data_IF_180049890035
#
_entry.id   IF_180049890035
#
_cell.length_a   1.000
_cell.length_b   1.000
_cell.length_c   1.000
_cell.angle_alpha   90.00
_cell.angle_beta   90.00
_cell.angle_gamma   90.00
#
_symmetry.space_group_name_H-M   'P 1'
#
loop_
_entity.id
_entity.type
_entity.pdbx_description
1 polymer ?
#
# COMPACT_ATOMS: atom_id res chain seq x y z
N UNK A 1 14.37 -22.67 10.36
CA UNK A 1 14.08 -23.83 9.41
C UNK A 1 15.69 -23.20 8.72
N UNK A 2 16.12 -24.75 9.06
CA UNK A 2 17.51 -25.18 8.20
C UNK A 2 17.45 -25.17 7.07
N UNK A 3 17.56 -24.71 5.77
CA UNK A 3 17.95 -24.91 4.31
C UNK A 3 18.95 -25.88 3.96
N UNK A 4 19.19 -27.36 3.50
CA UNK A 4 19.58 -28.20 3.24
C UNK A 4 20.70 -27.62 1.90
N UNK A 5 20.08 -27.07 1.11
CA UNK A 5 20.79 -26.69 -0.06
C UNK A 5 20.75 -25.16 -0.94
N UNK A 6 21.45 -24.50 -1.43
CA UNK A 6 21.45 -23.15 -2.18
C UNK A 6 20.17 -23.16 -2.61
N UNK A 7 19.84 -24.12 -3.13
CA UNK A 7 18.43 -23.93 -3.84
C UNK A 7 17.16 -23.48 -3.16
N UNK A 8 16.85 -24.90 -1.71
CA UNK A 8 15.53 -24.64 -1.38
C UNK A 8 15.99 -23.23 -0.49
N UNK A 9 16.75 -22.61 -0.42
CA UNK A 9 17.01 -21.17 0.00
C UNK A 9 16.48 -20.17 -1.26
N UNK A 10 17.22 -20.58 -2.00
CA UNK A 10 16.58 -19.41 -3.47
C UNK A 10 15.45 -19.27 -3.30
N UNK A 11 14.65 -20.68 -3.32
CA UNK A 11 13.17 -21.35 -3.88
C UNK A 11 12.60 -20.50 -2.04
N UNK A 12 13.09 -20.70 -1.20
CA UNK A 12 12.12 -19.69 0.00
C UNK A 12 11.97 -18.58 -0.02
N UNK A 13 12.78 -17.81 -0.86
CA UNK A 13 13.29 -16.79 -0.69
C UNK A 13 12.18 -15.85 -1.94
N UNK A 14 12.31 -16.83 -2.99
CA UNK A 14 11.27 -16.45 -4.21
C UNK A 14 10.04 -16.47 -3.83
N UNK A 15 9.63 -17.37 -3.33
CA UNK A 15 8.17 -17.00 -2.06
C UNK A 15 8.01 -16.19 -1.77
N UNK A 16 8.79 -15.55 -0.61
CA UNK A 16 8.98 -14.41 0.71
C UNK A 16 8.78 -13.47 -0.61
N UNK A 17 9.49 -12.95 -1.38
CA UNK A 17 9.43 -11.78 -2.27
C UNK A 17 8.42 -11.86 -3.44
N UNK A 18 7.81 -13.06 -3.26
CA UNK A 18 6.20 -12.87 -4.53
C UNK A 18 5.29 -12.35 -3.80
N UNK A 19 5.29 -13.12 -2.19
CA UNK A 19 3.94 -12.83 -1.46
C UNK A 19 3.91 -11.20 -0.36
N UNK A 20 5.31 -10.70 -0.56
CA UNK A 20 5.78 -9.25 -0.01
C UNK A 20 5.11 -8.69 -1.37
N UNK A 21 5.62 -9.11 -2.37
CA UNK A 21 4.76 -8.22 -3.77
C UNK A 21 3.60 -7.93 -4.11
N UNK A 22 2.92 -9.36 -4.00
CA UNK A 22 1.53 -9.66 -4.13
C UNK A 22 0.78 -8.30 -2.48
N UNK A 23 1.23 -8.31 -1.18
CA UNK A 23 0.53 -7.43 -0.45
C UNK A 23 0.60 -6.15 -0.71
N UNK A 24 2.08 -5.78 -1.54
CA UNK A 24 2.25 -4.27 -1.71
C UNK A 24 1.07 -3.96 -2.83
N UNK A 25 1.01 -4.70 -4.05
CA UNK A 25 0.25 -4.55 -4.82
C UNK A 25 -1.57 -4.44 -4.21
N UNK A 26 -1.67 -5.80 -3.87
CA UNK A 26 -2.93 -5.62 -2.78
C UNK A 26 -3.54 -3.92 -1.80
N UNK A 27 -2.09 -3.78 -1.74
CA UNK A 27 -2.78 -2.40 -0.59
C UNK A 27 -2.91 -0.94 -1.50
N UNK A 28 -1.95 -1.00 -2.63
CA UNK A 28 -2.08 0.01 -3.85
C UNK A 28 -3.54 -0.08 -4.62
N UNK A 29 -3.94 -1.59 -4.69
CA UNK A 29 -5.16 -1.69 -5.24
C UNK A 29 -6.40 -0.96 -4.58
N UNK A 30 -6.31 -1.72 -3.11
CA UNK A 30 -7.61 -1.12 -1.83
C UNK A 30 -7.29 0.84 -2.02
N UNK A 31 -5.87 1.08 -1.70
CA UNK A 31 -6.07 2.46 -1.63
C UNK A 31 -6.41 3.22 -2.92
N UNK A 32 -6.73 2.81 -4.00
CA UNK A 32 -6.59 3.63 -5.32
C UNK A 32 -8.55 3.07 -5.50
N UNK A 33 -8.68 1.83 -4.81
CA UNK A 33 -10.58 1.60 -5.11
C UNK A 33 -11.42 2.56 -4.06
N UNK A 34 -10.48 2.80 -2.48
CA UNK A 34 -10.74 3.60 -2.03
C UNK A 34 -10.95 4.77 -2.42
N UNK A 35 -10.02 5.56 -2.45
CA UNK A 35 -10.18 7.12 -3.45
C UNK A 35 -11.14 7.25 -4.61
N UNK A 36 -11.48 6.09 -5.14
CA UNK A 36 -12.44 6.21 -6.48
C UNK A 36 -13.70 5.98 -5.55
N UNK A 37 -14.26 5.42 -4.63
CA UNK A 37 -15.24 5.19 -4.16
C UNK A 37 -15.43 6.58 -2.99
N UNK A 38 -14.69 6.90 -2.49
CA UNK A 38 -15.01 8.59 -1.91
C UNK A 38 -14.96 9.49 -3.14
N UNK A 39 -14.22 9.79 -3.92
CA UNK A 39 -14.52 10.53 -4.90
C UNK A 39 -15.92 10.67 -5.49
N UNK A 40 -16.46 9.15 -5.64
CA UNK A 40 -18.16 9.24 -6.10
C UNK A 40 -19.21 9.43 -5.13
N UNK A 41 -19.02 9.08 -3.54
CA UNK A 41 -19.46 9.63 -2.39
C UNK A 41 -19.64 11.21 -2.63
N UNK A 42 -18.66 11.76 -2.53
CA UNK A 42 -18.51 13.46 -2.87
C UNK A 42 -19.23 14.05 -3.84
N UNK A 43 -18.93 13.76 -5.34
CA UNK A 43 -19.84 13.83 -6.09
C UNK A 43 -21.76 13.57 -6.36
N UNK A 44 -22.09 12.67 -5.48
CA UNK A 44 -22.76 12.24 -5.26
C UNK A 44 -23.82 12.71 -4.09
N UNK A 45 -23.05 13.28 -3.12
CA UNK A 45 -23.29 14.60 -2.41
C UNK A 45 -23.52 15.89 -3.09
N UNK A 46 -22.96 16.27 -3.39
CA UNK A 46 -22.82 17.83 -4.12
C UNK A 46 -24.21 17.52 -5.07
N UNK A 47 -24.20 16.33 -6.12
CA UNK A 47 -25.57 16.26 -7.20
C UNK A 47 -26.33 16.27 -5.91
N UNK A 48 -26.86 16.34 -5.13
CA UNK A 48 -27.92 15.67 -4.03
C UNK A 48 -28.07 17.51 -3.19
N UNK A 49 -27.04 18.08 -2.70
CA UNK A 49 -27.14 19.07 -2.19
C UNK A 49 -27.51 20.49 -3.24
N UNK A 50 -26.75 20.42 -4.62
CA UNK A 50 -27.63 21.01 -5.76
C UNK A 50 -28.99 20.27 -5.78
N UNK A 51 -29.99 19.53 -6.04
CA UNK A 51 -31.20 19.42 -6.47
C UNK A 51 -31.90 19.66 -5.05
N UNK A 52 -30.97 19.90 -3.74
CA UNK A 52 -32.03 20.60 -2.73
C UNK A 52 -32.12 21.77 -2.47
N UNK A 53 -31.12 22.71 -3.21
CA UNK A 53 -30.18 24.38 -2.76
C UNK A 53 -29.98 24.14 -2.31
N UNK A 54 -29.09 23.58 -1.66
CA UNK A 54 -28.16 23.93 -0.08
C UNK A 54 -27.04 24.03 -0.43
N UNK A 55 -26.43 23.81 -1.99
CA UNK A 55 -25.24 23.24 -2.19
C UNK A 55 -24.19 24.82 -2.00
N UNK A 56 -25.00 25.80 -1.91
CA UNK A 56 -23.95 27.45 -1.62
C UNK A 56 -24.45 27.45 -0.74
N UNK A 57 -24.93 26.74 0.88
CA UNK A 57 -24.75 27.43 1.82
C UNK A 57 -23.79 26.77 2.95
N UNK A 58 -23.34 27.80 3.23
CA UNK A 58 -21.52 27.62 3.89
C UNK A 58 -21.58 26.80 4.83
N UNK A 59 -22.46 26.60 5.48
CA UNK A 59 -22.60 25.30 6.67
C UNK A 59 -22.12 23.63 5.54
N UNK A 60 -22.77 23.44 4.31
CA UNK A 60 -22.62 22.49 3.36
C UNK A 60 -21.26 22.99 2.88
N UNK A 61 -20.64 23.19 2.10
CA UNK A 61 -18.89 23.65 1.96
C UNK A 61 -18.49 23.29 2.72
N UNK A 62 -18.76 24.12 4.17
CA UNK A 62 -17.73 23.55 5.12
C UNK A 62 -17.65 22.51 5.34
N UNK A 63 -18.72 21.59 5.70
CA UNK A 63 -18.64 20.08 6.12
C UNK A 63 -18.66 19.42 4.86
N UNK A 64 -18.66 19.38 3.94
CA UNK A 64 -18.18 18.78 2.45
C UNK A 64 -16.27 19.15 2.18
N UNK A 65 -15.75 20.38 2.50
CA UNK A 65 -14.58 20.55 2.57
C UNK A 65 -13.66 19.81 3.56
N UNK A 66 -14.01 19.71 4.40
CA UNK A 66 -13.33 19.26 5.80
C UNK A 66 -13.91 17.67 5.76
N UNK A 67 -14.63 16.66 4.71
CA UNK A 67 -14.41 15.50 4.81
C UNK A 67 -13.32 15.06 3.65
N UNK A 68 -13.79 16.03 2.65
CA UNK A 68 -12.49 15.95 1.23
C UNK A 68 -11.15 16.20 2.46
N UNK A 69 -10.70 17.23 3.16
CA UNK A 69 -9.24 17.33 3.51
C UNK A 69 -9.15 16.25 4.72
N UNK A 70 -10.09 15.34 5.72
CA UNK A 70 -9.81 14.24 6.42
C UNK A 70 -10.22 13.32 5.31
N UNK A 71 -10.07 13.01 4.23
CA UNK A 71 -10.04 11.95 3.27
C UNK A 71 -9.03 11.90 2.53
N UNK A 72 -8.12 13.60 2.00
CA UNK A 72 -7.15 13.30 1.57
C UNK A 72 -6.13 13.44 2.20
N UNK A 73 -5.61 13.21 3.36
CA UNK A 73 -5.05 12.96 4.89
C UNK A 73 -5.04 11.46 4.97
N UNK A 74 -6.13 10.71 5.01
CA UNK A 74 -6.26 9.19 5.35
C UNK A 74 -5.74 8.57 4.28
N UNK A 75 -6.07 9.09 2.79
CA UNK A 75 -5.25 8.62 1.63
C UNK A 75 -3.25 8.54 1.57
N UNK A 76 -3.18 10.11 1.99
CA UNK A 76 -1.83 9.75 1.88
C UNK A 76 -1.41 9.42 3.21
N UNK A 77 -1.58 9.30 3.88
CA UNK A 77 -1.21 8.14 5.08
C UNK A 77 -1.12 6.86 5.08
N UNK A 78 -2.10 6.52 4.12
CA UNK A 78 -2.24 4.77 3.19
C UNK A 78 -1.05 4.86 2.10
N UNK A 79 -0.94 6.04 1.32
CA UNK A 79 0.31 5.83 0.30
C UNK A 79 2.05 6.07 1.20
N UNK A 80 1.78 6.50 2.33
CA UNK A 80 3.03 6.54 3.11
C UNK A 80 3.61 4.92 3.69
N UNK A 81 2.27 4.53 4.27
CA UNK A 81 2.53 2.85 4.44
C UNK A 81 3.05 2.03 3.40
N UNK A 82 2.10 2.42 2.20
CA UNK A 82 2.44 1.76 0.77
C UNK A 82 4.00 1.63 0.52
N UNK A 83 4.46 2.79 0.28
CA UNK A 83 5.68 3.43 0.44
C UNK A 83 6.95 2.50 1.28
N UNK A 84 6.50 2.50 2.62
CA UNK A 84 7.28 1.97 3.47
C UNK A 84 7.10 -0.13 3.26
N UNK A 85 6.17 -0.20 3.09
CA UNK A 85 6.23 -1.78 2.52
C UNK A 85 7.36 -1.85 1.10
N UNK A 86 7.16 -1.16 0.21
CA UNK A 86 8.17 -0.94 -0.49
C UNK A 86 9.55 -0.95 -0.40
N UNK A 87 9.38 0.02 0.43
CA UNK A 87 11.50 -0.01 1.59
C UNK A 87 11.42 -1.25 1.56
N UNK A 88 10.49 -1.92 2.32
CA UNK A 88 10.86 -3.30 3.47
C UNK A 88 10.84 -4.39 2.77
N UNK A 89 10.49 -4.53 1.15
CA UNK A 89 10.79 -5.61 0.14
C UNK A 89 12.24 -5.33 -0.67
N UNK A 90 12.64 -3.94 -0.65
CA UNK A 90 13.94 -3.47 -0.97
C UNK A 90 14.87 -3.97 0.00
N UNK A 91 14.57 -3.78 1.47
CA UNK A 91 15.86 -4.53 2.73
C UNK A 91 15.22 -5.96 2.70
N UNK A 92 14.38 -6.61 2.87
CA UNK A 92 14.23 -8.35 2.45
C UNK A 92 15.22 -8.63 1.13
N UNK A 93 14.89 -7.99 0.05
CA UNK A 93 16.16 -8.26 -1.41
C UNK A 93 17.73 -8.82 -0.88
N UNK A 94 17.90 -6.86 -0.13
CA UNK A 94 19.32 -7.26 0.11
C UNK A 94 19.84 -8.38 1.52
N UNK A 95 18.87 -8.62 2.36
CA UNK A 95 19.09 -9.78 2.74
C UNK A 95 19.15 -11.18 2.46
N UNK A 96 18.40 -10.99 1.71
CA UNK A 96 18.39 -12.45 0.89
C UNK A 96 19.69 -12.86 -0.15
N UNK A 97 20.21 -11.84 -0.31
CA UNK A 97 21.45 -11.67 -1.46
C UNK A 97 22.84 -11.72 -0.08
N UNK A 98 22.74 -11.54 1.10
CA UNK A 98 23.54 -11.50 2.23
C UNK A 98 23.65 -12.51 2.87
N UNK A 99 22.40 -13.27 2.99
CA UNK A 99 21.74 -15.09 3.03
C UNK A 99 22.68 -15.79 2.22
N UNK A 100 22.33 -15.72 0.78
CA UNK A 100 23.20 -16.40 -0.16
C UNK A 100 24.67 -16.43 -0.14
N UNK A 101 25.16 -15.08 0.08
CA UNK A 101 26.92 -14.93 -0.05
C UNK A 101 27.17 -15.79 1.30
N UNK A 102 26.62 -15.75 2.48
CA UNK A 102 26.71 -16.45 3.73
C UNK A 102 26.61 -17.81 3.75
N UNK A 103 25.64 -18.79 2.66
CA UNK A 103 25.34 -19.77 2.40
C UNK A 103 26.99 -20.75 1.39
N UNK A 104 26.60 -19.83 0.81
CA UNK A 104 27.98 -19.90 -0.14
C UNK A 104 29.32 -19.91 0.50
N UNK A 105 29.60 -19.41 1.66
CA UNK A 105 30.67 -18.85 1.90
C UNK A 105 31.14 -20.02 3.06
N UNK A 106 30.17 -20.49 3.60
CA UNK A 106 29.89 -21.96 4.41
C UNK A 106 29.97 -22.92 4.05
N UNK A 107 29.94 -23.03 2.83
CA UNK A 107 30.23 -24.54 2.18
C UNK A 107 31.73 -24.58 1.12
N UNK A 108 32.52 -23.39 1.17
CA UNK A 108 33.66 -23.54 0.61
C UNK A 108 34.99 -24.30 1.60
N UNK A 109 35.52 -25.00 1.22
CA UNK A 109 36.32 -25.72 1.77
C UNK A 109 37.24 -25.48 2.33
#
# INVERSE_FOLDING_TARGET
>A
MSHNSLAELEESQDRERQAARRAVGEAEQRLEHYRSTLNAMFESSHRLAVSLGVADHDGFRKVLQRLVDDTDEQVRDGSRIVLELDEDLGRLALRHEEQREDFIRAQRP
#
